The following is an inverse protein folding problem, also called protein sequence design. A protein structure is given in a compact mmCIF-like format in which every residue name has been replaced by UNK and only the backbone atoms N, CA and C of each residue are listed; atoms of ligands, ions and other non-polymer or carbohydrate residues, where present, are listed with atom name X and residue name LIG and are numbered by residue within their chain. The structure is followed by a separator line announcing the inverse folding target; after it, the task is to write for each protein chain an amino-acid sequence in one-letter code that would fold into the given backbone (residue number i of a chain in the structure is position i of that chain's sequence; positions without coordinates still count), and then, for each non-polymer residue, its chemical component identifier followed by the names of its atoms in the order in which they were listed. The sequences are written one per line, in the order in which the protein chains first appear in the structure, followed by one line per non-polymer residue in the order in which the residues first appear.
data_IF_931282609836
#
_entry.id   IF_931282609836
#
_cell.length_a   1.000
_cell.length_b   1.000
_cell.length_c   1.000
_cell.angle_alpha   90.00
_cell.angle_beta   90.00
_cell.angle_gamma   90.00
#
_symmetry.space_group_name_H-M   'P 1'
#
loop_
_entity.id
_entity.type
_entity.pdbx_description
1 polymer ?
#
# COMPACT_ATOMS: atom_id res chain seq x y z
N UNK A 1 -38.46 3.69 32.54
CA UNK A 1 -37.45 2.75 32.63
C UNK A 1 -36.37 2.39 31.17
N UNK A 2 -36.73 3.45 30.33
CA UNK A 2 -35.52 3.21 29.23
C UNK A 2 -33.74 3.79 29.35
N UNK A 3 -34.08 4.63 30.57
CA UNK A 3 -32.74 5.68 30.93
C UNK A 3 -31.67 4.63 31.27
N UNK A 4 -31.87 3.78 32.38
CA UNK A 4 -30.60 2.90 33.11
C UNK A 4 -30.23 1.61 32.21
N UNK A 5 -30.92 1.02 31.40
CA UNK A 5 -30.17 -0.08 30.05
C UNK A 5 -29.60 0.14 29.26
N UNK A 6 -29.79 1.91 28.63
CA UNK A 6 -29.06 2.44 27.95
C UNK A 6 -27.62 2.66 29.09
N UNK A 7 -27.75 3.43 29.43
CA UNK A 7 -26.39 3.64 30.34
C UNK A 7 -25.11 2.72 30.24
N UNK A 8 -25.60 1.65 30.93
CA UNK A 8 -24.89 0.24 30.74
C UNK A 8 -24.14 -0.29 29.90
N UNK A 9 -25.19 0.04 28.53
CA UNK A 9 -24.33 -0.28 27.20
C UNK A 9 -23.76 0.50 26.95
N UNK A 10 -23.61 1.58 26.81
CA UNK A 10 -22.62 2.62 26.61
C UNK A 10 -21.33 2.77 27.40
N UNK A 11 -20.98 2.61 28.60
CA UNK A 11 -19.63 2.50 29.21
C UNK A 11 -18.87 1.35 28.57
N UNK A 12 -19.37 -0.35 28.25
CA UNK A 12 -18.47 -0.53 27.81
C UNK A 12 -18.22 -0.39 26.39
N UNK A 13 -18.93 0.35 25.42
CA UNK A 13 -18.00 1.29 23.95
C UNK A 13 -17.59 2.17 24.21
N UNK A 14 -17.81 3.40 25.41
CA UNK A 14 -16.63 4.29 25.47
C UNK A 14 -15.32 3.89 25.70
N UNK A 15 -15.17 2.74 27.16
CA UNK A 15 -14.21 2.07 26.90
C UNK A 15 -13.47 1.20 26.19
N UNK A 16 -14.15 0.85 25.30
CA UNK A 16 -13.64 0.41 24.09
C UNK A 16 -12.81 1.06 23.26
N UNK A 17 -13.55 2.28 22.89
CA UNK A 17 -13.23 2.93 21.75
C UNK A 17 -11.98 3.89 22.55
N UNK A 18 -12.27 3.88 23.94
CA UNK A 18 -11.05 4.38 24.79
C UNK A 18 -9.64 4.06 24.44
N UNK A 19 -9.63 2.48 24.59
CA UNK A 19 -8.89 1.99 24.36
C UNK A 19 -8.07 1.79 23.15
N UNK A 20 -8.59 1.24 22.34
CA UNK A 20 -8.40 1.62 20.45
C UNK A 20 -7.78 2.62 20.35
N UNK A 21 -8.06 4.20 20.64
CA UNK A 21 -7.92 5.44 20.37
C UNK A 21 -6.48 5.67 20.79
N UNK A 22 -5.83 5.26 22.39
CA UNK A 22 -4.68 4.98 23.42
C UNK A 22 -3.40 5.35 21.86
N UNK A 23 -3.33 4.88 20.55
CA UNK A 23 -2.28 4.92 20.24
C UNK A 23 -1.93 6.24 19.30
N UNK A 24 -3.35 6.82 19.25
CA UNK A 24 -3.22 8.51 18.74
C UNK A 24 -2.58 9.09 19.97
N UNK A 25 -1.91 9.09 21.05
CA UNK A 25 -1.32 10.14 21.45
C UNK A 25 0.00 9.91 21.45
N UNK A 26 0.19 9.16 20.20
CA UNK A 26 1.91 9.36 19.82
C UNK A 26 1.66 10.77 18.75
N UNK A 27 2.83 12.32 19.33
CA UNK A 27 2.81 12.47 18.59
C UNK A 27 3.11 12.98 17.31
N UNK A 28 3.39 11.90 16.63
CA UNK A 28 3.71 11.69 15.10
C UNK A 28 2.18 12.09 14.21
N UNK A 29 0.95 11.80 15.37
CA UNK A 29 -0.30 12.13 14.49
C UNK A 29 -0.93 13.22 14.75
N UNK A 30 -0.57 13.84 16.14
CA UNK A 30 -1.41 15.09 16.36
C UNK A 30 -1.83 15.98 15.62
N UNK A 31 -1.11 16.36 14.57
CA UNK A 31 -0.64 17.24 13.61
C UNK A 31 -2.23 17.14 12.75
N UNK A 32 -2.85 15.91 12.56
CA UNK A 32 -3.69 15.69 11.28
C UNK A 32 -5.00 16.15 11.64
N UNK A 33 -5.60 16.20 13.43
CA UNK A 33 -6.84 16.33 13.95
C UNK A 33 -6.69 17.00 14.74
N UNK A 34 -7.26 18.04 15.03
CA UNK A 34 -7.35 18.76 15.78
C UNK A 34 -7.98 18.18 17.42
N UNK A 35 -8.15 18.85 18.88
CA UNK A 35 -7.88 18.05 19.45
C UNK A 35 -9.50 17.91 20.03
N UNK A 36 -10.44 19.22 19.39
CA UNK A 36 -12.19 19.48 19.28
C UNK A 36 -12.49 18.90 18.04
N UNK A 37 -11.86 17.75 17.13
CA UNK A 37 -12.29 17.18 16.31
C UNK A 37 -12.79 15.73 16.88
N UNK A 38 -11.58 15.46 17.47
CA UNK A 38 -11.18 13.97 18.48
C UNK A 38 -12.25 13.92 19.80
N UNK A 39 -12.75 15.18 19.84
CA UNK A 39 -13.10 14.89 21.20
C UNK A 39 -14.61 15.19 20.98
N UNK A 40 -15.12 15.52 19.43
CA UNK A 40 -16.18 15.66 19.00
C UNK A 40 -16.68 14.48 19.01
N UNK A 41 -15.67 13.35 17.84
CA UNK A 41 -15.74 11.82 17.08
C UNK A 41 -16.33 10.93 18.63
N UNK A 42 -15.31 11.51 19.77
CA UNK A 42 -15.55 10.22 20.89
C UNK A 42 -16.56 10.49 21.86
N UNK A 43 -17.30 11.63 21.79
CA UNK A 43 -18.50 11.82 22.03
C UNK A 43 -19.98 11.69 21.33
N UNK A 44 -19.66 11.23 19.77
CA UNK A 44 -20.56 10.74 19.08
C UNK A 44 -20.85 9.40 19.35
N UNK A 45 -21.94 9.19 20.41
CA UNK A 45 -22.91 7.85 20.28
C UNK A 45 -22.91 7.33 19.18
N UNK A 46 -23.05 7.66 18.07
CA UNK A 46 -22.99 6.56 16.85
C UNK A 46 -22.00 6.26 16.35
N UNK A 47 -21.12 6.92 16.13
CA UNK A 47 -19.75 6.70 15.84
C UNK A 47 -19.26 5.50 17.06
N UNK A 48 -19.05 5.92 18.24
CA UNK A 48 -19.04 5.11 19.05
C UNK A 48 -19.93 3.67 19.19
N UNK A 49 -21.27 3.46 19.31
CA UNK A 49 -22.30 2.50 19.07
C UNK A 49 -21.59 1.65 17.70
N UNK A 50 -21.25 2.10 16.33
CA UNK A 50 -20.73 1.60 15.50
C UNK A 50 -19.32 1.02 14.93
N UNK A 51 -18.26 1.32 16.01
CA UNK A 51 -17.07 0.78 16.35
C UNK A 51 -17.48 -0.33 17.19
N UNK A 52 -18.04 -0.27 18.21
CA UNK A 52 -18.27 -1.57 19.22
C UNK A 52 -19.14 -2.30 18.08
N UNK A 53 -19.82 -1.98 17.88
CA UNK A 53 -20.98 -3.46 16.97
C UNK A 53 -19.57 -3.96 15.54
N UNK A 54 -18.44 -3.31 15.55
CA UNK A 54 -17.70 -3.64 14.16
C UNK A 54 -16.91 -5.17 15.20
N UNK A 55 -16.74 -4.52 16.23
CA UNK A 55 -15.36 -5.16 16.87
C UNK A 55 -15.83 -6.15 17.75
N UNK A 56 -17.32 -6.21 18.21
CA UNK A 56 -17.74 -7.14 19.81
C UNK A 56 -18.34 -7.63 19.04
N UNK A 57 -19.94 -7.16 17.97
CA UNK A 57 -21.20 -7.57 18.28
C UNK A 57 -20.98 -9.32 17.14
N UNK A 58 -21.32 -10.33 18.08
CA UNK A 58 -21.43 -11.69 16.92
C UNK A 58 -21.82 -11.68 15.88
N UNK A 59 -23.07 -11.39 15.65
CA UNK A 59 -23.37 -11.41 14.56
C UNK A 59 -22.89 -10.15 13.20
N UNK A 60 -22.23 -9.29 13.88
CA UNK A 60 -21.63 -8.46 12.25
C UNK A 60 -20.37 -9.32 12.27
N UNK A 61 -20.06 -9.73 13.18
CA UNK A 61 -18.55 -10.75 13.04
C UNK A 61 -18.45 -11.40 11.86
N UNK A 62 -19.56 -12.41 12.07
CA UNK A 62 -20.03 -13.38 11.76
C UNK A 62 -20.59 -13.31 10.20
N UNK A 63 -21.44 -12.30 9.97
CA UNK A 63 -21.67 -11.54 8.96
C UNK A 63 -20.46 -11.01 7.45
N UNK A 64 -19.28 -10.78 8.57
CA UNK A 64 -18.21 -9.78 8.46
C UNK A 64 -17.23 -11.23 7.56
N UNK A 65 -17.84 -12.19 8.28
CA UNK A 65 -16.66 -13.32 8.24
C UNK A 65 -17.17 -14.64 6.92
N UNK A 66 -18.76 -13.92 6.44
CA UNK A 66 -19.52 -14.70 5.29
C UNK A 66 -19.01 -14.98 4.02
N UNK A 67 -17.93 -15.65 3.22
CA UNK A 67 -17.75 -15.83 2.25
C UNK A 67 -19.37 -15.78 1.31
N UNK A 68 -19.65 -14.37 0.38
CA UNK A 68 -20.43 -13.95 -1.18
C UNK A 68 -19.06 -14.83 -1.79
N UNK A 69 -20.11 -15.09 -2.99
CA UNK A 69 -20.03 -15.50 -4.31
C UNK A 69 -20.35 -13.99 -4.94
N UNK A 70 -19.46 -13.69 -5.70
CA UNK A 70 -19.39 -12.81 -6.44
C UNK A 70 -18.82 -12.92 -7.84
N UNK A 71 -19.83 -12.80 -8.92
CA UNK A 71 -19.49 -13.02 -10.20
C UNK A 71 -18.75 -11.91 -10.82
N UNK A 72 -17.27 -12.06 -11.05
CA UNK A 72 -17.09 -11.26 -11.93
C UNK A 72 -17.15 -11.26 -13.94
N UNK A 73 -17.93 -10.31 -14.05
CA UNK A 73 -18.21 -9.76 -15.78
C UNK A 73 -17.51 -8.62 -15.79
N UNK A 74 -17.46 -9.23 -17.32
CA UNK A 74 -16.27 -8.98 -18.41
C UNK A 74 -16.35 -6.97 -18.41
N UNK A 75 -17.88 -6.58 -18.20
CA UNK A 75 -18.17 -5.14 -18.08
C UNK A 75 -17.35 -4.50 -16.41
N UNK A 76 -17.74 -5.37 -15.88
CA UNK A 76 -17.06 -5.08 -14.34
C UNK A 76 -16.00 -5.10 -14.25
N UNK A 77 -14.98 -6.21 -14.88
CA UNK A 77 -13.50 -6.09 -15.02
C UNK A 77 -12.87 -5.19 -15.95
N UNK A 78 -14.14 -4.13 -16.83
CA UNK A 78 -13.18 -3.26 -17.69
C UNK A 78 -13.88 -2.18 -17.06
N UNK A 79 -14.60 -1.72 -16.11
CA UNK A 79 -14.49 -0.65 -14.85
C UNK A 79 -13.93 -0.15 -14.13
N UNK A 80 -13.03 -1.80 -13.32
CA UNK A 80 -12.02 -1.81 -12.27
C UNK A 80 -10.78 -1.59 -13.38
N UNK A 81 -10.75 -1.79 -14.14
CA UNK A 81 -9.22 -1.66 -14.90
C UNK A 81 -9.09 -0.06 -15.68
N UNK A 82 -10.45 0.72 -16.05
CA UNK A 82 -10.60 2.26 -16.16
C UNK A 82 -10.54 2.82 -14.75
N UNK A 83 -11.24 2.73 -14.09
CA UNK A 83 -10.62 3.28 -12.44
C UNK A 83 -9.35 3.16 -12.07
N UNK A 84 -8.66 1.61 -12.21
CA UNK A 84 -7.23 1.75 -12.27
C UNK A 84 -6.29 2.97 -12.54
N UNK A 85 -6.72 2.99 -14.23
CA UNK A 85 -5.60 3.70 -15.01
C UNK A 85 -5.91 5.11 -14.82
N UNK A 86 -7.31 5.17 -14.38
CA UNK A 86 -7.47 7.28 -13.82
C UNK A 86 -6.39 7.28 -12.78
N UNK A 87 -7.30 6.48 -11.67
CA UNK A 87 -5.44 6.57 -10.61
C UNK A 87 -4.39 6.74 -10.63
N UNK A 88 -3.57 5.60 -11.95
CA UNK A 88 -2.40 5.86 -12.47
C UNK A 88 -2.29 7.30 -12.57
N UNK A 89 -3.15 7.64 -13.49
CA UNK A 89 -2.88 9.24 -14.22
C UNK A 89 -3.16 10.24 -12.70
N UNK A 90 -3.86 10.23 -12.34
CA UNK A 90 -3.93 10.71 -10.60
C UNK A 90 -2.86 10.77 -9.65
N UNK A 91 -2.53 9.78 -9.66
CA UNK A 91 -1.00 9.42 -8.97
C UNK A 91 -0.08 10.03 -9.52
N UNK A 92 0.33 9.77 -10.73
CA UNK A 92 1.23 10.15 -11.37
C UNK A 92 1.33 11.62 -11.43
N UNK A 93 0.01 12.64 -11.67
CA UNK A 93 -0.01 14.22 -12.15
C UNK A 93 0.15 14.68 -10.42
N UNK A 94 -0.08 14.07 -9.43
CA UNK A 94 0.51 14.39 -7.85
C UNK A 94 1.62 13.93 -7.58
N UNK A 95 2.55 13.16 -8.35
CA UNK A 95 4.03 13.09 -7.83
C UNK A 95 4.58 12.47 -6.81
N UNK A 96 3.20 11.44 -6.86
CA UNK A 96 3.44 10.06 -6.16
C UNK A 96 4.17 8.96 -6.46
N UNK A 97 4.74 8.82 -4.94
CA UNK A 97 5.56 7.53 -5.80
C UNK A 97 4.71 6.30 -5.20
N UNK A 98 5.33 5.01 -5.88
CA UNK A 98 4.82 3.62 -5.17
C UNK A 98 6.02 2.77 -4.93
N UNK A 99 5.86 2.45 -3.84
CA UNK A 99 6.62 1.33 -3.47
C UNK A 99 5.85 -0.07 -3.66
N UNK A 100 7.56 -0.58 -4.19
CA UNK A 100 7.00 -2.16 -4.46
C UNK A 100 7.71 -3.15 -3.95
N UNK A 101 7.05 -4.28 -3.16
CA UNK A 101 8.17 -4.84 -2.90
C UNK A 101 8.10 -6.29 -2.94
N UNK A 102 8.59 -6.89 -4.13
CA UNK A 102 8.30 -7.73 -4.90
C UNK A 102 8.01 -9.73 -4.14
N UNK A 103 8.73 -9.79 -3.23
CA UNK A 103 8.66 -10.78 -2.18
C UNK A 103 7.66 -11.13 -1.40
N UNK A 104 7.40 -9.82 -0.74
CA UNK A 104 6.35 -9.32 0.18
C UNK A 104 4.83 -9.54 -0.48
N UNK A 105 4.87 -8.56 -1.39
CA UNK A 105 3.59 -8.89 -2.53
C UNK A 105 3.19 -9.94 -2.96
N UNK A 106 4.12 -10.74 -3.79
CA UNK A 106 4.05 -12.13 -4.16
C UNK A 106 3.26 -12.81 -2.89
N UNK A 107 3.89 -12.88 -1.64
CA UNK A 107 3.28 -13.67 -0.47
C UNK A 107 1.67 -13.13 0.18
N UNK A 108 1.92 -11.62 -0.06
CA UNK A 108 0.14 -11.36 0.66
C UNK A 108 -0.37 -11.70 -0.33
N UNK A 109 0.29 -10.77 -1.78
CA UNK A 109 -0.92 -10.61 -3.00
C UNK A 109 -1.64 -11.78 -3.57
N UNK A 110 -2.24 -11.15 -4.12
CA UNK A 110 -3.12 -12.48 -5.17
C UNK A 110 -2.99 -12.70 -6.73
N UNK A 111 -1.21 -12.18 -6.92
CA UNK A 111 -1.17 -12.91 -8.14
C UNK A 111 0.32 -13.80 -7.98
N UNK A 112 -0.21 -14.64 -8.91
CA UNK A 112 0.83 -16.26 -8.66
C UNK A 112 2.34 -16.21 -9.48
N UNK A 113 2.50 -15.46 -10.15
CA UNK A 113 4.01 -15.10 -10.52
C UNK A 113 4.39 -13.97 -11.11
N UNK A 114 5.80 -13.66 -10.50
CA UNK A 114 6.47 -12.79 -10.62
C UNK A 114 6.74 -12.01 -12.08
N UNK A 115 6.04 -12.31 -13.06
CA UNK A 115 5.94 -11.60 -13.91
C UNK A 115 4.29 -11.04 -14.47
N UNK A 116 3.52 -10.92 -13.40
CA UNK A 116 1.92 -10.76 -13.06
C UNK A 116 2.23 -9.72 -11.76
N UNK A 117 3.91 -9.07 -11.78
CA UNK A 117 3.72 -8.30 -10.28
C UNK A 117 3.43 -6.88 -10.78
N UNK A 118 2.72 -5.89 -10.17
CA UNK A 118 2.10 -4.60 -10.15
C UNK A 118 3.30 -4.01 -11.03
N UNK A 119 4.59 -3.62 -10.89
CA UNK A 119 5.56 -2.90 -10.87
C UNK A 119 5.44 -2.63 -12.23
N UNK A 120 5.30 -3.72 -13.21
CA UNK A 120 5.62 -3.51 -14.44
C UNK A 120 4.45 -2.74 -15.18
N UNK A 121 2.94 -3.15 -14.33
CA UNK A 121 2.09 -2.15 -15.52
C UNK A 121 2.44 -0.62 -14.71
N UNK A 122 2.58 -0.52 -13.83
CA UNK A 122 3.48 0.86 -12.89
C UNK A 122 4.35 1.61 -13.91
N UNK A 123 5.16 1.03 -14.45
CA UNK A 123 6.26 1.69 -14.86
C UNK A 123 6.89 0.57 -15.68
N UNK A 124 6.57 0.61 -17.36
CA UNK A 124 6.88 -0.42 -18.49
C UNK A 124 7.70 0.93 -19.43
N UNK A 125 7.86 1.82 -19.12
CA UNK A 125 7.95 3.08 -20.61
C UNK A 125 9.17 1.89 -21.31
N UNK A 126 10.14 1.48 -20.96
CA UNK A 126 11.04 0.59 -20.77
C UNK A 126 11.39 -0.39 -21.72
N UNK A 127 10.10 -1.09 -21.49
CA UNK A 127 9.61 -2.62 -21.74
C UNK A 127 8.62 -2.50 -23.07
N UNK A 128 9.02 -3.70 -23.63
CA UNK A 128 8.00 -3.83 -24.43
C UNK A 128 7.09 -4.94 -24.25
N UNK A 129 5.99 -4.78 -23.16
CA UNK A 129 5.01 -5.47 -22.66
C UNK A 129 3.53 -4.84 -23.49
N UNK A 130 3.48 -5.85 -24.51
CA UNK A 130 2.53 -5.37 -25.18
C UNK A 130 1.02 -5.32 -24.83
N UNK A 131 1.47 -5.98 -23.33
CA UNK A 131 -0.76 -6.31 -22.60
C UNK A 131 -0.76 -4.89 -21.47
N UNK A 132 0.16 -3.76 -21.89
CA UNK A 132 0.53 -2.54 -21.17
C UNK A 132 -0.20 -1.42 -22.10
N UNK A 133 0.77 -2.10 -23.53
CA UNK A 133 0.48 -0.30 -24.26
C UNK A 133 -0.30 0.58 -24.70
N UNK A 134 -1.74 0.15 -24.05
CA UNK A 134 -2.74 1.36 -23.83
C UNK A 134 -2.96 1.78 -22.69
N UNK A 135 -1.81 1.48 -22.00
CA UNK A 135 -2.10 1.98 -20.15
C UNK A 135 -1.03 3.36 -20.06
N UNK A 136 -1.29 3.76 -19.37
CA UNK A 136 -0.73 5.04 -18.18
C UNK A 136 0.24 4.02 -17.98
N UNK A 137 1.68 3.94 -18.16
CA UNK A 137 2.84 3.56 -18.05
C UNK A 137 3.96 3.64 -17.04
N UNK A 138 3.62 5.34 -16.89
CA UNK A 138 4.78 6.41 -16.19
C UNK A 138 4.80 6.95 -14.49
N UNK A 139 5.13 6.05 -13.63
CA UNK A 139 4.79 6.39 -12.44
C UNK A 139 6.48 6.07 -12.15
N UNK A 140 6.34 7.05 -10.80
CA UNK A 140 7.45 6.72 -10.53
C UNK A 140 7.46 5.42 -9.23
N UNK A 141 8.81 4.61 -9.26
CA UNK A 141 8.44 3.23 -8.47
C UNK A 141 10.08 2.93 -7.71
N UNK A 142 9.46 2.60 -6.93
CA UNK A 142 10.76 2.13 -5.94
C UNK A 142 10.86 0.20 -5.94
N UNK A 143 11.85 -0.06 -5.28
CA UNK A 143 12.20 -1.21 -5.04
C UNK A 143 12.34 -1.90 -3.69
N UNK A 144 11.64 -2.08 -2.92
CA UNK A 144 12.25 -2.22 -1.68
C UNK A 144 12.13 -3.82 -1.40
N UNK A 145 12.40 -3.94 0.11
CA UNK A 145 12.54 -5.46 0.40
C UNK A 145 11.13 -5.51 1.84
N UNK A 146 10.23 -4.31 2.47
CA UNK A 146 9.20 -4.57 3.49
C UNK A 146 10.22 -5.26 4.43
N UNK A 147 9.71 -6.34 5.25
CA UNK A 147 10.36 -6.09 6.44
C UNK A 147 11.30 -7.36 6.49
N UNK A 148 12.60 -7.51 6.05
CA UNK A 148 13.74 -8.04 5.93
C UNK A 148 13.20 -9.43 7.15
N UNK A 149 13.10 -9.09 8.29
CA UNK A 149 12.87 -10.48 9.33
C UNK A 149 11.99 -11.59 9.11
N UNK A 150 10.42 -10.71 8.42
CA UNK A 150 9.44 -11.67 8.53
C UNK A 150 9.63 -12.49 6.76
N UNK A 151 10.40 -11.67 5.64
CA UNK A 151 10.05 -11.85 4.23
C UNK A 151 11.19 -12.91 3.75
N UNK A 152 12.28 -12.73 4.60
CA UNK A 152 13.86 -13.23 4.69
C UNK A 152 14.46 -13.00 3.14
N UNK A 153 14.28 -11.53 3.18
CA UNK A 153 15.10 -11.14 1.51
C UNK A 153 15.96 -10.03 1.69
N UNK A 154 16.72 -9.79 0.63
CA UNK A 154 17.75 -8.55 0.38
C UNK A 154 17.35 -7.70 -0.79
N UNK A 155 17.54 -6.32 -0.93
CA UNK A 155 17.39 -5.73 -1.80
C UNK A 155 18.30 -6.16 -3.18
N UNK A 156 19.29 -6.86 -3.46
CA UNK A 156 19.41 -7.77 -4.39
C UNK A 156 18.50 -8.74 -4.30
N UNK A 157 17.89 -9.94 -4.18
CA UNK A 157 17.36 -10.61 -4.20
C UNK A 157 15.70 -10.24 -5.04
N UNK A 158 15.44 -8.84 -4.34
CA UNK A 158 14.14 -8.29 -5.08
C UNK A 158 14.24 -8.00 -6.49
N UNK A 159 15.74 -7.30 -6.94
CA UNK A 159 16.14 -7.34 -8.05
C UNK A 159 16.30 -7.92 -8.63
N UNK A 160 17.05 -9.24 -8.08
CA UNK A 160 16.87 -10.79 -8.71
C UNK A 160 15.63 -11.35 -9.09
N UNK A 161 15.07 -11.16 -8.52
CA UNK A 161 13.21 -11.64 -8.85
C UNK A 161 12.66 -11.36 -9.79
N UNK A 162 13.12 -9.58 -10.02
CA UNK A 162 11.97 -8.75 -11.37
C UNK A 162 12.76 -9.35 -12.75
N UNK A 163 14.11 -9.19 -12.41
CA UNK A 163 15.15 -9.66 -13.73
C UNK A 163 14.72 -11.17 -14.06
N UNK A 164 14.54 -12.34 -13.06
CA UNK A 164 14.09 -13.32 -13.43
C UNK A 164 12.86 -13.61 -14.56
N UNK A 165 11.83 -12.79 -13.73
CA UNK A 165 10.37 -12.30 -14.33
C UNK A 165 10.40 -12.28 -15.38
N UNK A 166 11.03 -11.31 -16.17
CA UNK A 166 11.09 -10.45 -17.20
C UNK A 166 12.25 -11.52 -18.47
N UNK A 167 13.48 -12.31 -17.75
CA UNK A 167 13.96 -13.17 -18.73
C UNK A 167 13.62 -14.39 -18.78
N UNK A 168 12.39 -14.63 -17.88
CA UNK A 168 11.76 -15.73 -17.79
C UNK A 168 10.40 -15.80 -18.96
N UNK A 169 10.05 -14.51 -20.00
CA UNK A 169 9.04 -14.14 -20.73
C UNK A 169 9.46 -14.36 -22.27
N UNK A 170 9.32 -15.40 -22.73
CA UNK A 170 9.41 -16.07 -23.89
C UNK A 170 8.37 -15.79 -24.72
N UNK A 171 8.64 -15.85 -25.93
CA UNK A 171 7.63 -16.01 -27.34
C UNK A 171 7.26 -17.33 -27.27
N UNK A 172 6.81 -17.45 -28.77
CA UNK A 172 5.63 -19.13 -29.10
C UNK A 172 6.77 -19.79 -29.61
N UNK A 173 8.18 -19.52 -30.00
CA UNK A 173 9.01 -20.01 -30.10
C UNK A 173 10.05 -20.26 -28.85
N UNK A 174 10.26 -20.07 -27.78
CA UNK A 174 10.92 -20.26 -26.60
C UNK A 174 12.01 -18.95 -26.24
N UNK A 175 12.03 -18.00 -27.53
CA UNK A 175 13.23 -16.80 -27.25
C UNK A 175 12.48 -15.85 -26.39
N UNK A 176 13.73 -15.46 -25.68
CA UNK A 176 13.16 -14.39 -25.04
C UNK A 176 13.16 -13.02 -25.26
N UNK A 177 11.46 -12.58 -24.75
CA UNK A 177 11.34 -11.48 -25.79
C UNK A 177 11.96 -9.99 -25.29
N UNK A 178 12.46 -10.01 -23.60
CA UNK A 178 13.77 -9.00 -23.46
C UNK A 178 14.69 -9.35 -23.59
N UNK A 179 15.50 -8.61 -24.28
CA UNK A 179 17.32 -8.78 -23.83
C UNK A 179 17.94 -8.76 -22.54
N UNK A 180 19.12 -9.33 -22.27
CA UNK A 180 19.22 -8.88 -20.75
C UNK A 180 20.19 -7.54 -20.79
N UNK A 181 20.77 -6.69 -22.12
CA UNK A 181 21.36 -5.18 -21.71
C UNK A 181 19.46 -4.51 -21.50
N UNK A 182 18.60 -4.70 -21.64
CA UNK A 182 16.92 -4.12 -21.80
C UNK A 182 16.90 -3.86 -20.62
N UNK A 183 16.81 -5.60 -20.00
CA UNK A 183 16.27 -5.99 -18.31
C UNK A 183 17.29 -4.97 -17.56
N UNK A 184 18.65 -4.85 -17.64
CA UNK A 184 19.34 -4.37 -16.88
C UNK A 184 19.71 -2.54 -16.74
N UNK A 185 19.28 -2.06 -18.31
CA UNK A 185 18.68 -0.75 -18.50
C UNK A 185 17.45 -0.34 -17.29
N UNK A 186 16.44 -1.36 -17.35
CA UNK A 186 15.17 -0.92 -16.68
C UNK A 186 15.48 -1.20 -15.32
N UNK A 187 15.96 -2.14 -14.39
CA UNK A 187 16.44 -2.25 -13.42
C UNK A 187 17.08 -1.12 -12.26
N UNK A 188 17.87 -0.68 -13.43
CA UNK A 188 19.29 0.48 -12.97
C UNK A 188 17.90 2.14 -13.42
N UNK A 189 17.17 1.95 -13.77
CA UNK A 189 15.78 2.94 -13.86
C UNK A 189 14.97 2.88 -12.42
N UNK A 190 14.60 1.67 -12.65
CA UNK A 190 13.97 1.51 -11.01
C UNK A 190 14.90 1.96 -9.78
N UNK A 191 16.09 1.61 -9.72
CA UNK A 191 17.13 1.65 -9.05
C UNK A 191 17.56 3.49 -9.00
N UNK A 192 17.65 4.19 -9.80
CA UNK A 192 17.96 5.56 -9.65
C UNK A 192 16.55 6.45 -9.07
N UNK A 193 15.32 6.00 -9.74
CA UNK A 193 13.52 6.19 -9.43
C UNK A 193 13.98 6.21 -7.47
N UNK A 194 14.49 5.04 -6.89
CA UNK A 194 14.32 4.77 -5.79
C UNK A 194 15.16 5.69 -4.91
N UNK A 195 16.71 6.29 -5.45
CA UNK A 195 17.32 6.93 -4.86
C UNK A 195 16.77 8.11 -5.14
N UNK A 196 15.79 8.69 -5.87
CA UNK A 196 15.28 9.95 -5.82
C UNK A 196 14.30 10.55 -4.92
N UNK A 197 13.59 9.07 -3.98
CA UNK A 197 12.74 9.42 -3.59
C UNK A 197 12.93 9.01 -2.42
N UNK A 198 14.32 8.73 -1.57
CA UNK A 198 15.21 8.79 -0.65
C UNK A 198 15.14 9.88 -0.22
N UNK A 199 14.09 10.21 1.45
CA UNK A 199 14.66 11.71 2.26
C UNK A 199 16.14 12.03 2.11
N UNK A 200 16.16 13.50 1.74
CA UNK A 200 17.57 13.87 1.84
C UNK A 200 17.83 13.60 3.56
N UNK A 201 18.81 12.61 3.69
CA UNK A 201 19.45 13.45 5.41
C UNK A 201 19.65 14.36 5.52
N UNK A 202 18.61 15.33 6.03
CA UNK A 202 18.94 16.61 6.77
C UNK A 202 20.29 16.98 7.50
N UNK A 203 20.87 17.86 6.58
CA UNK A 203 21.93 18.28 7.08
C UNK A 203 21.81 19.18 8.23
N UNK A 204 22.31 18.39 9.32
CA UNK A 204 22.26 18.76 10.61
C UNK A 204 23.28 20.23 10.30
N UNK A 205 22.33 21.33 10.59
CA UNK A 205 23.23 22.49 10.19
C UNK A 205 23.54 22.76 11.09
N UNK A 206 25.10 23.20 10.80
CA UNK A 206 25.73 23.87 11.93
C UNK A 206 25.44 24.24 13.26
N UNK A 207 24.67 24.69 13.38
CA UNK A 207 23.77 25.30 14.69
C UNK A 207 23.39 24.38 15.52
N UNK A 208 22.52 23.07 14.95
CA UNK A 208 22.34 21.71 15.79
C UNK A 208 23.22 21.02 16.75
N UNK A 209 24.50 20.93 15.99
CA UNK A 209 26.06 20.53 16.55
C UNK A 209 26.32 21.49 17.44
N UNK A 210 26.01 22.69 17.56
CA UNK A 210 26.44 23.52 18.81
C UNK A 210 26.02 23.49 20.20
N UNK A 211 24.46 23.34 20.02
CA UNK A 211 23.33 22.81 20.85
C UNK A 211 23.62 21.29 21.47
N UNK A 212 24.11 20.46 20.72
CA UNK A 212 24.22 19.32 21.85
C UNK A 212 26.02 18.99 22.42
N UNK A 213 26.69 20.40 22.02
CA UNK A 213 27.79 20.31 22.84
C UNK A 213 28.13 21.26 23.88
N UNK A 214 26.68 21.53 24.34
CA UNK A 214 26.76 22.31 25.89
C UNK A 214 25.74 21.47 26.68
#
# INVERSE_FOLDING_TARGET
SRGLGDVYKRQPYRKAMLNQMNWRKDSRFEQVVTEEEYLRTRLNDKIVRLTYLYFYDPKVRWNGQRMREFQITTEYAEVIHTLQNRMMEKIGQRGIAIECNPSSNQLIGAFGAYRDHPVFRFNHTMLPLEQYSDQPGQLRVSINTDDLGVFDTSIENEFALIYSALQQDTDEDGRQKIGDQQICAYLEQLREMGHEMTFPKAELTSRKRENLRR
#
